data_IF_250772763795
#
_entry.id   IF_250772763795
#
_cell.length_a   1.000
_cell.length_b   1.000
_cell.length_c   1.000
_cell.angle_alpha   90.00
_cell.angle_beta   90.00
_cell.angle_gamma   90.00
#
_symmetry.space_group_name_H-M   'P 1'
#
loop_
_entity.id
_entity.type
_entity.pdbx_description
1 polymer ?
#
# COMPACT_ATOMS: atom_id res chain seq x y z
N UNK A 1 36.80 -42.55 -22.15
CA UNK A 1 38.26 -41.19 -22.88
C UNK A 1 37.67 -40.02 -23.46
N UNK A 2 37.85 -39.33 -23.17
CA UNK A 2 37.53 -37.66 -24.20
C UNK A 2 36.08 -37.44 -24.63
N UNK A 3 35.33 -36.62 -23.91
CA UNK A 3 35.39 -35.20 -23.78
C UNK A 3 35.05 -34.40 -24.99
N UNK A 4 34.17 -33.62 -25.21
CA UNK A 4 33.83 -32.13 -25.91
C UNK A 4 32.46 -32.04 -25.24
N UNK A 5 32.60 -30.46 -24.78
CA UNK A 5 31.57 -29.71 -24.66
C UNK A 5 31.81 -28.59 -25.86
N UNK A 6 30.41 -27.68 -26.05
CA UNK A 6 30.12 -26.78 -26.51
C UNK A 6 29.26 -27.15 -27.74
N UNK A 7 28.48 -25.88 -28.23
CA UNK A 7 27.99 -24.61 -27.54
C UNK A 7 26.82 -24.34 -28.46
N UNK A 8 25.50 -23.52 -27.91
CA UNK A 8 24.71 -22.59 -28.51
C UNK A 8 23.80 -22.96 -29.90
N UNK A 9 22.47 -22.85 -29.77
CA UNK A 9 21.49 -22.60 -30.48
C UNK A 9 20.56 -21.79 -30.02
N UNK A 10 20.60 -20.72 -29.67
CA UNK A 10 19.66 -19.83 -28.97
C UNK A 10 18.40 -19.67 -29.53
N UNK A 11 17.01 -19.55 -28.27
CA UNK A 11 15.62 -19.10 -28.79
C UNK A 11 15.92 -17.55 -28.25
N UNK A 12 16.19 -16.93 -29.05
CA UNK A 12 15.76 -15.00 -28.62
C UNK A 12 14.29 -14.69 -28.53
N UNK A 13 13.88 -14.61 -27.35
CA UNK A 13 12.33 -14.03 -26.80
C UNK A 13 13.47 -13.01 -26.15
N UNK A 14 13.64 -11.92 -26.99
CA UNK A 14 13.19 -10.88 -26.91
C UNK A 14 12.22 -10.30 -26.13
N UNK A 15 12.02 -10.70 -24.63
CA UNK A 15 10.87 -10.08 -24.29
C UNK A 15 10.83 -8.29 -24.25
N UNK A 16 10.12 -8.03 -25.32
CA UNK A 16 9.94 -6.36 -25.08
C UNK A 16 9.01 -5.71 -23.72
N UNK A 17 10.42 -5.64 -23.17
CA UNK A 17 10.21 -4.27 -21.78
C UNK A 17 9.33 -3.32 -22.29
N UNK A 18 8.13 -3.27 -22.38
CA UNK A 18 7.07 -2.30 -22.02
C UNK A 18 7.70 -1.22 -20.85
N UNK A 19 7.66 -0.30 -21.87
CA UNK A 19 8.42 1.10 -21.13
C UNK A 19 7.59 1.69 -19.91
N UNK A 20 7.94 1.20 -18.75
CA UNK A 20 7.43 1.61 -17.59
C UNK A 20 7.74 3.18 -17.58
N UNK A 21 6.50 3.82 -17.94
CA UNK A 21 6.58 5.19 -17.87
C UNK A 21 7.04 5.91 -16.41
N UNK A 22 7.84 6.64 -15.89
CA UNK A 22 8.43 7.33 -15.07
C UNK A 22 7.00 7.68 -14.33
N UNK A 23 7.14 6.77 -13.03
CA UNK A 23 5.79 7.46 -12.06
C UNK A 23 6.40 8.46 -11.02
N UNK A 24 6.36 9.62 -11.30
CA UNK A 24 6.72 10.54 -10.69
C UNK A 24 7.15 11.78 -11.50
N UNK A 25 6.21 12.45 -11.74
CA UNK A 25 6.85 13.70 -11.01
C UNK A 25 4.83 15.00 -11.35
N UNK A 26 4.46 14.75 -9.56
CA UNK A 26 4.03 15.77 -9.31
C UNK A 26 4.69 16.00 -7.77
N UNK A 27 5.30 16.81 -7.30
CA UNK A 27 6.05 17.39 -6.53
C UNK A 27 5.58 18.66 -6.28
N UNK A 28 5.08 19.15 -5.09
CA UNK A 28 4.77 20.20 -4.19
C UNK A 28 4.71 19.68 -2.74
N UNK A 29 4.90 19.14 -1.55
CA UNK A 29 6.38 19.60 -1.19
C UNK A 29 7.37 18.37 -0.63
N UNK A 30 8.21 17.69 -1.42
CA UNK A 30 9.57 17.30 -0.84
C UNK A 30 8.90 15.81 -0.11
N UNK A 31 8.27 14.68 -0.99
CA UNK A 31 8.55 13.52 -0.85
C UNK A 31 8.20 12.62 0.32
N UNK A 32 7.12 12.66 1.10
CA UNK A 32 6.99 12.07 1.97
C UNK A 32 7.05 10.30 2.54
N UNK A 33 8.25 10.26 3.34
CA UNK A 33 8.44 9.09 3.30
C UNK A 33 7.60 8.02 4.57
N UNK A 34 7.77 6.74 4.32
CA UNK A 34 6.47 6.13 5.38
C UNK A 34 7.23 6.40 6.69
N UNK A 35 8.09 6.53 6.87
CA UNK A 35 8.75 7.31 8.26
C UNK A 35 8.33 9.09 8.62
N UNK A 36 8.40 9.47 7.90
CA UNK A 36 7.66 10.77 8.28
C UNK A 36 5.85 11.13 8.84
N UNK A 37 5.32 9.94 8.69
CA UNK A 37 3.88 9.40 9.04
C UNK A 37 4.21 9.13 10.46
N UNK A 38 2.79 9.41 11.22
CA UNK A 38 2.74 8.89 13.05
C UNK A 38 2.48 7.46 12.64
N UNK A 39 3.15 6.66 14.03
CA UNK A 39 3.02 5.28 13.67
C UNK A 39 0.97 4.92 13.44
N UNK A 40 0.34 5.88 14.43
CA UNK A 40 -1.14 5.66 13.75
C UNK A 40 -1.73 5.89 12.77
N UNK A 41 -0.79 6.83 12.13
CA UNK A 41 -1.38 7.18 10.55
C UNK A 41 -1.10 6.27 9.85
N UNK A 42 -0.35 5.76 10.05
CA UNK A 42 0.56 3.92 9.34
C UNK A 42 -0.49 3.25 9.81
N UNK A 43 -0.93 2.85 10.96
CA UNK A 43 -2.22 2.00 11.72
C UNK A 43 -2.97 2.06 11.01
N UNK A 44 -3.43 3.27 10.68
CA UNK A 44 -4.88 3.65 9.43
C UNK A 44 -4.88 3.66 8.59
N UNK A 45 -3.60 3.70 7.58
CA UNK A 45 -3.41 3.31 6.36
C UNK A 45 -4.01 1.49 6.03
N UNK A 46 -2.96 1.45 6.94
CA UNK A 46 -2.77 -0.62 7.11
C UNK A 46 -4.53 -0.95 7.61
N UNK A 47 -5.13 -0.64 8.32
CA UNK A 47 -5.95 -0.54 8.23
C UNK A 47 -7.09 -0.34 7.21
N UNK A 48 -7.52 0.72 6.52
CA UNK A 48 -7.71 0.40 5.37
C UNK A 48 -7.96 -0.26 4.65
N UNK A 49 -6.21 -0.54 3.94
CA UNK A 49 -5.73 -1.64 3.28
C UNK A 49 -6.19 -2.99 3.62
N UNK A 50 -6.61 -3.46 4.85
CA UNK A 50 -6.93 -4.29 5.25
C UNK A 50 -8.34 -4.72 4.77
N UNK A 51 -9.27 -3.80 5.14
CA UNK A 51 -10.55 -3.87 5.00
C UNK A 51 -11.11 -3.73 3.66
N UNK A 52 -10.24 -2.88 2.47
CA UNK A 52 -10.39 -2.74 1.08
C UNK A 52 -9.61 -4.40 0.44
N UNK A 53 -9.30 -4.66 1.34
CA UNK A 53 -8.96 -6.21 0.64
C UNK A 53 -9.87 -7.32 1.39
N UNK A 54 -10.35 -7.02 2.10
CA UNK A 54 -12.05 -8.14 2.57
C UNK A 54 -13.13 -7.46 1.42
N UNK A 55 -12.86 -6.83 0.99
CA UNK A 55 -13.92 -6.15 0.35
C UNK A 55 -14.98 -5.53 0.73
N UNK A 56 -14.98 -4.88 1.68
CA UNK A 56 -15.69 -3.82 2.45
C UNK A 56 -15.36 -2.33 2.20
N UNK A 57 -16.16 -1.53 2.19
CA UNK A 57 -15.98 -0.37 2.65
C UNK A 57 -15.46 0.14 3.37
N UNK A 58 -14.18 0.87 3.51
CA UNK A 58 -13.41 1.30 4.72
C UNK A 58 -14.10 2.67 5.33
N UNK A 59 -15.19 2.60 6.04
CA UNK A 59 -15.87 3.98 6.65
C UNK A 59 -15.27 4.19 8.40
N UNK A 60 -15.11 5.12 8.77
CA UNK A 60 -14.94 5.78 9.94
C UNK A 60 -14.89 4.36 11.46
N UNK A 61 -16.11 4.10 11.51
CA UNK A 61 -16.69 2.71 12.30
C UNK A 61 -15.58 1.57 11.85
N UNK A 62 -15.71 1.02 10.76
CA UNK A 62 -14.63 0.12 10.24
C UNK A 62 -13.55 0.16 10.41
N UNK A 63 -12.92 1.13 10.32
CA UNK A 63 -11.48 1.56 10.61
C UNK A 63 -11.57 1.73 12.30
N UNK A 64 -11.85 2.42 12.84
CA UNK A 64 -12.11 2.45 14.66
C UNK A 64 -12.43 1.04 14.99
N UNK A 65 -13.14 -0.27 14.76
CA UNK A 65 -13.26 -1.55 14.99
C UNK A 65 -11.77 -2.48 14.76
N UNK A 66 -11.26 -1.75 13.74
CA UNK A 66 -9.64 -2.63 13.34
C UNK A 66 -8.89 -2.35 14.00
N UNK A 67 -8.48 -0.85 14.45
CA UNK A 67 -7.72 -0.10 15.58
C UNK A 67 -7.36 -1.03 17.03
N UNK A 68 -9.16 -0.71 17.34
CA UNK A 68 -9.64 -1.49 18.73
C UNK A 68 -8.91 -2.90 18.80
N UNK A 69 -8.58 -3.62 17.56
CA UNK A 69 -7.61 -4.87 18.23
C UNK A 69 -6.37 -4.79 18.64
N UNK A 70 -5.68 -3.71 18.28
CA UNK A 70 -4.18 -3.25 18.97
C UNK A 70 -4.28 -2.23 20.17
N UNK A 71 -5.25 -1.60 19.60
CA UNK A 71 -5.15 -0.18 20.66
C UNK A 71 -6.66 -0.59 22.19
N UNK A 72 -6.41 -0.12 22.96
CA UNK A 72 -7.38 -0.30 24.09
C UNK A 72 -8.02 0.86 24.07
N UNK A 73 -7.96 1.64 23.85
CA UNK A 73 -8.99 2.79 23.53
C UNK A 73 -8.80 4.11 22.37
N UNK A 74 -9.20 3.52 21.54
CA UNK A 74 -9.07 4.57 19.89
C UNK A 74 -10.33 5.75 20.28
N UNK A 75 -9.48 6.85 20.74
CA UNK A 75 -10.28 8.30 21.19
C UNK A 75 -10.72 8.68 19.25
N UNK A 76 -11.93 8.74 19.21
CA UNK A 76 -12.85 8.70 18.21
C UNK A 76 -12.09 10.37 17.18
N UNK A 77 -12.29 11.23 18.44
CA UNK A 77 -11.68 12.76 17.89
C UNK A 77 -10.27 12.80 17.38
N UNK A 78 -9.52 11.89 17.60
CA UNK A 78 -8.07 11.76 17.33
C UNK A 78 -8.32 11.02 16.28
N UNK A 79 -8.98 9.56 16.12
CA UNK A 79 -9.07 9.11 14.23
C UNK A 79 -10.03 10.01 13.33
N UNK A 80 -10.65 10.76 13.58
CA UNK A 80 -10.56 11.95 12.88
C UNK A 80 -9.89 13.13 12.48
N UNK A 81 -9.45 13.47 13.29
CA UNK A 81 -8.19 14.31 13.26
C UNK A 81 -7.26 13.84 12.23
N UNK A 82 -6.54 12.29 12.39
CA UNK A 82 -5.82 11.97 11.53
C UNK A 82 -6.24 11.73 10.21
N UNK A 83 -7.57 10.76 10.26
CA UNK A 83 -7.69 10.99 8.56
C UNK A 83 -8.29 12.13 7.52
N UNK A 84 -8.99 13.14 8.51
CA UNK A 84 -8.74 14.78 8.00
C UNK A 84 -7.28 15.11 7.51
N UNK A 85 -6.42 15.18 8.37
CA UNK A 85 -4.84 15.08 7.99
C UNK A 85 -4.63 14.49 6.83
N UNK A 86 -4.81 12.89 7.15
CA UNK A 86 -4.51 12.76 6.26
C UNK A 86 -4.97 12.27 4.19
N UNK A 87 -6.25 12.77 4.31
CA UNK A 87 -6.70 13.44 3.14
C UNK A 87 -6.24 14.64 2.76
N UNK A 88 -6.05 15.36 3.49
CA UNK A 88 -5.47 17.16 3.55
C UNK A 88 -4.26 16.83 2.54
N UNK A 89 -3.64 15.51 3.09
CA UNK A 89 -2.12 15.33 2.59
C UNK A 89 -1.81 13.98 1.58
N UNK A 90 -3.23 14.13 0.70
CA UNK A 90 -3.44 13.54 -0.10
C UNK A 90 -3.13 11.51 -0.11
N UNK A 91 -3.12 11.24 0.97
CA UNK A 91 -2.95 9.53 1.29
C UNK A 91 -3.60 8.79 0.87
N UNK A 92 -5.30 9.64 1.58
CA UNK A 92 -6.54 8.83 1.04
C UNK A 92 -7.56 9.81 0.92
N UNK A 93 -8.91 9.13 -0.07
CA UNK A 93 -9.41 10.09 -0.69
C UNK A 93 -10.96 9.89 0.31
N UNK A 94 -11.51 10.76 0.51
CA UNK A 94 -12.89 10.60 1.47
C UNK A 94 -14.36 10.60 0.02
N UNK A 95 -14.35 9.42 0.37
CA UNK A 95 -15.82 9.44 -0.20
C UNK A 95 -17.54 9.78 0.91
N UNK A 96 -18.34 9.56 0.31
CA UNK A 96 -19.95 9.07 0.68
C UNK A 96 -20.40 8.01 0.63
N UNK A 97 -21.14 6.79 1.27
CA UNK A 97 -22.01 6.40 1.08
C UNK A 97 -23.14 6.09 1.35
N UNK A 98 -23.74 7.07 1.91
CA UNK A 98 -25.42 6.95 2.45
C UNK A 98 -25.45 8.87 3.09
N UNK A 99 -24.87 9.75 2.57
CA UNK A 99 -25.05 10.93 3.19
C UNK A 99 -24.57 11.52 4.39
N UNK A 100 -24.63 10.23 5.22
CA UNK A 100 -24.27 10.39 6.96
C UNK A 100 -22.90 9.76 7.21
N UNK A 101 -22.29 8.60 6.07
CA UNK A 101 -21.37 7.63 6.48
C UNK A 101 -20.12 8.34 5.02
N UNK A 102 -18.93 8.56 5.40
CA UNK A 102 -17.73 9.03 5.09
C UNK A 102 -17.17 7.63 4.99
N UNK A 103 -16.59 7.24 3.31
CA UNK A 103 -15.60 5.84 3.38
C UNK A 103 -14.24 6.46 3.04
N UNK A 104 -13.35 5.92 3.39
CA UNK A 104 -12.18 6.43 2.98
C UNK A 104 -10.98 5.61 2.33
N UNK A 105 -11.02 5.77 1.14
CA UNK A 105 -10.22 4.99 0.12
C UNK A 105 -8.57 5.53 0.11
N UNK A 106 -7.18 4.42 0.27
CA UNK A 106 -5.96 4.76 -0.31
C UNK A 106 -6.17 5.54 -1.62
N UNK A 107 -5.08 6.25 -1.51
CA UNK A 107 -4.10 7.39 -3.11
C UNK A 107 -3.64 6.22 -3.51
N UNK A 108 -3.09 6.03 -4.61
CA UNK A 108 -2.22 4.73 -5.29
C UNK A 108 -0.89 5.62 -4.80
N UNK A 109 -0.51 6.75 -4.22
CA UNK A 109 0.71 7.40 -3.84
C UNK A 109 0.63 6.79 -2.10
N UNK A 110 -0.62 6.39 -1.31
CA UNK A 110 -0.51 6.06 -0.01
C UNK A 110 -0.13 4.30 -0.21
N UNK A 111 -0.52 3.49 -1.37
CA UNK A 111 -0.35 2.50 -1.63
C UNK A 111 0.94 1.98 -1.80
N UNK A 112 1.64 2.95 -2.67
CA UNK A 112 2.81 2.51 -3.02
C UNK A 112 4.15 2.43 -2.13
N UNK A 113 3.78 3.69 -1.34
CA UNK A 113 4.33 4.23 0.60
C UNK A 113 4.13 3.06 1.13
N UNK A 114 2.85 2.12 0.90
CA UNK A 114 2.34 0.98 1.94
C UNK A 114 3.09 -0.46 1.90
N UNK A 115 3.53 -0.21 0.48
CA UNK A 115 3.94 -1.32 -0.32
C UNK A 115 5.72 -1.59 -0.18
N UNK A 116 6.23 -0.03 -0.49
CA UNK A 116 7.34 0.24 -0.14
C UNK A 116 8.02 -0.44 1.19
N UNK A 117 6.70 0.80 2.24
CA UNK A 117 7.25 -0.07 3.51
C UNK A 117 7.20 -1.48 3.67
N UNK A 118 5.81 -2.35 3.48
CA UNK A 118 6.22 -3.60 3.62
C UNK A 118 7.25 -4.70 2.90
N UNK A 119 8.20 -4.13 1.66
CA UNK A 119 9.43 -4.70 1.25
C UNK A 119 10.53 -4.59 1.94
N UNK A 120 10.29 -2.81 2.14
CA UNK A 120 11.92 -2.33 3.48
C UNK A 120 12.03 -3.44 4.72
N UNK A 121 10.45 -3.32 4.85
CA UNK A 121 10.45 -4.69 6.27
C UNK A 121 10.64 -6.06 6.58
N UNK A 122 10.31 -6.30 5.12
CA UNK A 122 10.58 -8.05 4.82
C UNK A 122 11.91 -8.11 4.55
N UNK A 123 13.10 -7.34 3.92
CA UNK A 123 14.13 -7.43 3.58
C UNK A 123 14.95 -7.38 4.71
N UNK A 124 14.74 -6.40 5.88
CA UNK A 124 15.53 -6.18 7.15
C UNK A 124 15.29 -7.75 7.83
N UNK A 125 14.21 -8.26 7.25
CA UNK A 125 13.98 -9.56 8.32
C UNK A 125 14.63 -10.51 6.98
N UNK A 126 15.43 -10.36 6.21
CA UNK A 126 15.65 -11.66 4.77
C UNK A 126 14.37 -12.10 4.39
N UNK A 127 13.40 -12.27 4.10
CA UNK A 127 11.86 -12.70 3.89
C UNK A 127 12.42 -12.12 2.49
N UNK A 128 11.88 -13.48 2.08
CA UNK A 128 11.21 -13.05 0.19
C UNK A 128 9.86 -13.47 0.41
N UNK A 129 9.32 -12.18 -0.49
CA UNK A 129 7.94 -12.11 -0.83
C UNK A 129 7.75 -12.53 -2.18
N UNK A 130 7.24 -13.75 -1.46
CA UNK A 130 6.68 -14.45 -2.87
C UNK A 130 5.74 -13.59 -3.64
N UNK A 131 5.83 -12.89 -4.77
CA UNK A 131 5.07 -12.50 -5.45
C UNK A 131 3.58 -12.90 -5.83
N UNK A 132 2.73 -13.19 -4.85
CA UNK A 132 1.55 -13.65 -5.45
C UNK A 132 0.81 -13.14 -6.57
N UNK A 133 1.05 -13.28 -7.90
CA UNK A 133 0.28 -13.39 -8.97
C UNK A 133 -1.15 -13.29 -8.64
N UNK A 134 -2.13 -13.20 -8.19
CA UNK A 134 -2.85 -12.77 -7.90
C UNK A 134 -3.81 -13.50 -9.26
N UNK A 135 -4.07 -14.70 -9.55
CA UNK A 135 -4.48 -15.63 -10.67
C UNK A 135 -5.68 -15.33 -10.81
N UNK A 136 -6.47 -14.52 -12.37
CA UNK A 136 -7.40 -14.12 -12.71
C UNK A 136 -8.40 -15.65 -12.16
N UNK A 137 -9.84 -15.37 -12.23
CA UNK A 137 -10.62 -15.97 -12.04
C UNK A 137 -11.88 -15.39 -12.62
#
# INVERSE_FOLDING_TARGET
MCAALRADGGCDTEATAEPQAPAGELVADGGTKWGDLTGFQRDILEAIAGIESDGIDPYGLAIEEDLEEYYDDVLHSRLYQNLDSLTDDGFIERGELDGRTNSYTLTTEAEALLKESVRRRADACGLQMAATDGGDR
#
